data_IF_805386523442
#
_entry.id   IF_805386523442
#
_cell.length_a   1.000
_cell.length_b   1.000
_cell.length_c   1.000
_cell.angle_alpha   90.00
_cell.angle_beta   90.00
_cell.angle_gamma   90.00
#
_symmetry.space_group_name_H-M   'P 1'
#
loop_
_entity.id
_entity.type
_entity.pdbx_description
1 polymer ?
#
# COMPACT_ATOMS: atom_id res chain seq x y z
N UNK A 1 -39.48 -14.59 -8.53
CA UNK A 1 -39.29 -14.37 -7.01
C UNK A 1 -37.98 -14.63 -6.65
N UNK A 2 -37.97 -15.70 -6.50
CA UNK A 2 -37.02 -16.51 -6.10
C UNK A 2 -35.19 -15.77 -6.21
N UNK A 3 -34.90 -15.89 -7.26
CA UNK A 3 -33.38 -15.23 -7.57
C UNK A 3 -33.39 -13.58 -7.68
N UNK A 4 -34.45 -12.66 -7.08
CA UNK A 4 -34.07 -11.54 -6.41
C UNK A 4 -33.86 -11.41 -5.07
N UNK A 5 -34.62 -12.08 -4.12
CA UNK A 5 -34.27 -12.10 -2.90
C UNK A 5 -32.66 -12.86 -2.68
N UNK A 6 -32.44 -14.02 -3.29
CA UNK A 6 -30.99 -14.17 -3.34
C UNK A 6 -29.89 -13.62 -3.36
N UNK A 7 -30.09 -12.39 -4.78
CA UNK A 7 -29.44 -11.59 -5.13
C UNK A 7 -28.89 -10.27 -3.63
N UNK A 8 -30.21 -10.19 -2.88
CA UNK A 8 -30.50 -9.42 -1.82
C UNK A 8 -29.65 -9.65 -0.45
N UNK A 9 -29.39 -11.31 -0.56
CA UNK A 9 -28.55 -11.54 0.82
C UNK A 9 -27.60 -11.81 0.73
N UNK A 10 -26.60 -12.03 -1.00
CA UNK A 10 -25.73 -11.80 -1.22
C UNK A 10 -24.56 -10.52 -0.97
N UNK A 11 -25.72 -9.67 -0.74
CA UNK A 11 -24.79 -8.23 -0.99
C UNK A 11 -23.94 -7.61 0.34
N UNK A 12 -24.57 -7.93 1.55
CA UNK A 12 -23.82 -7.49 2.68
C UNK A 12 -22.68 -8.14 2.67
N UNK A 13 -22.96 -9.40 2.82
CA UNK A 13 -21.75 -10.90 2.58
C UNK A 13 -20.53 -10.23 1.91
N UNK A 14 -20.80 -9.36 0.78
CA UNK A 14 -19.41 -9.22 -0.26
C UNK A 14 -18.82 -7.76 0.00
N UNK A 15 -19.42 -7.24 0.88
CA UNK A 15 -18.43 -5.98 1.51
C UNK A 15 -18.25 -6.13 2.69
N UNK A 16 -18.91 -7.14 3.80
CA UNK A 16 -18.25 -7.57 4.68
C UNK A 16 -16.93 -7.97 4.60
N UNK A 17 -16.39 -9.35 3.78
CA UNK A 17 -15.68 -9.90 2.86
C UNK A 17 -14.31 -8.87 2.38
N UNK A 18 -14.62 -7.66 1.61
CA UNK A 18 -13.84 -6.32 1.13
C UNK A 18 -13.35 -5.75 2.61
N UNK A 19 -13.95 -5.69 3.53
CA UNK A 19 -13.70 -5.10 4.79
C UNK A 19 -12.53 -5.56 5.42
N UNK A 20 -12.46 -7.30 5.52
CA UNK A 20 -12.10 -7.87 6.48
C UNK A 20 -10.46 -7.81 5.61
N UNK A 21 -10.84 -8.32 4.50
CA UNK A 21 -9.70 -8.06 3.47
C UNK A 21 -8.74 -7.46 3.44
N UNK A 22 -9.18 -5.59 3.23
CA UNK A 22 -8.57 -4.29 3.66
C UNK A 22 -7.67 -4.26 4.85
N UNK A 23 -8.71 -4.52 6.20
CA UNK A 23 -8.35 -4.83 7.13
C UNK A 23 -6.68 -6.18 7.49
N UNK A 24 -7.32 -6.61 6.79
CA UNK A 24 -6.00 -7.88 6.91
C UNK A 24 -4.83 -7.17 6.30
N UNK A 25 -5.18 -6.70 4.78
CA UNK A 25 -4.35 -6.19 4.07
C UNK A 25 -3.16 -5.16 5.03
N UNK A 26 -3.53 -4.32 5.78
CA UNK A 26 -3.17 -3.55 6.29
C UNK A 26 -2.58 -3.66 7.36
N UNK A 27 -2.48 -4.71 8.61
CA UNK A 27 -1.93 -5.48 9.17
C UNK A 27 -0.69 -6.17 9.20
N UNK A 28 -0.68 -7.27 7.46
CA UNK A 28 0.13 -7.69 6.86
C UNK A 28 1.22 -6.61 6.27
N UNK A 29 0.65 -5.84 5.87
CA UNK A 29 1.54 -4.79 4.98
C UNK A 29 2.34 -4.04 6.55
N UNK A 30 1.76 -3.95 7.55
CA UNK A 30 2.58 -2.76 9.05
C UNK A 30 3.63 -4.16 9.54
N UNK A 31 3.26 -5.52 9.72
CA UNK A 31 4.37 -6.28 9.92
C UNK A 31 5.52 -6.67 9.07
N UNK A 32 4.88 -6.16 7.74
CA UNK A 32 5.70 -6.69 6.84
C UNK A 32 7.14 -5.52 6.59
N UNK A 33 6.89 -4.22 6.88
CA UNK A 33 7.51 -3.22 7.05
C UNK A 33 8.29 -3.21 8.51
N UNK A 34 7.76 -3.37 9.24
CA UNK A 34 8.61 -4.22 10.68
C UNK A 34 9.74 -5.41 10.23
N UNK A 35 9.02 -6.37 9.41
CA UNK A 35 9.30 -7.14 9.48
C UNK A 35 11.63 -7.29 8.42
N UNK A 36 11.03 -6.19 7.40
CA UNK A 36 12.37 -5.90 6.52
C UNK A 36 13.25 -4.73 7.85
N UNK A 37 12.62 -4.20 8.68
CA UNK A 37 13.34 -3.07 8.98
C UNK A 37 13.69 -3.83 10.10
N UNK A 38 13.72 -5.10 10.93
CA UNK A 38 14.41 -5.49 11.69
C UNK A 38 14.99 -7.04 11.47
N UNK A 39 15.71 -6.62 10.15
CA UNK A 39 16.85 -7.67 9.45
C UNK A 39 16.06 -9.02 8.88
N UNK A 40 14.72 -9.12 8.62
CA UNK A 40 13.77 -9.68 8.54
C UNK A 40 13.84 -11.15 10.12
N UNK A 41 13.91 -10.33 10.45
CA UNK A 41 13.82 -11.23 12.33
C UNK A 41 12.29 -10.93 12.40
N UNK A 42 11.51 -12.34 12.56
CA UNK A 42 10.18 -12.59 12.55
C UNK A 42 9.40 -12.31 14.24
N UNK A 43 10.44 -12.52 15.29
CA UNK A 43 9.86 -12.73 16.54
C UNK A 43 10.48 -10.80 17.02
N UNK A 44 11.42 -10.59 16.60
CA UNK A 44 11.41 -8.59 17.23
C UNK A 44 10.09 -7.84 15.87
N UNK A 45 9.51 -8.29 15.09
CA UNK A 45 8.77 -7.98 14.45
C UNK A 45 7.76 -8.05 15.35
N UNK A 46 6.92 -9.02 15.40
CA UNK A 46 6.27 -9.57 16.17
C UNK A 46 6.22 -8.78 17.62
N UNK A 47 7.30 -8.89 18.53
CA UNK A 47 7.73 -8.02 19.82
C UNK A 47 7.26 -7.24 19.80
N UNK A 48 7.89 -6.19 18.68
CA UNK A 48 7.46 -4.41 17.99
C UNK A 48 6.15 -4.02 18.39
N UNK A 49 5.52 -5.43 17.53
CA UNK A 49 4.03 -4.71 17.45
C UNK A 49 3.00 -5.42 18.24
N UNK A 50 2.88 -5.75 19.43
CA UNK A 50 2.35 -6.35 20.04
C UNK A 50 2.78 -6.57 21.73
N UNK A 51 3.82 -6.15 22.13
CA UNK A 51 4.66 -6.00 22.92
C UNK A 51 5.06 -4.52 23.41
N UNK A 52 6.13 -3.95 22.73
CA UNK A 52 7.11 -3.22 22.92
C UNK A 52 6.48 -1.56 22.79
N UNK A 53 5.98 -1.32 21.58
CA UNK A 53 5.59 -0.44 20.80
C UNK A 53 4.12 -0.55 20.17
N UNK A 54 3.09 -1.16 20.78
CA UNK A 54 1.48 -1.09 20.35
C UNK A 54 1.12 -0.20 19.87
N UNK A 55 1.60 1.03 20.25
CA UNK A 55 1.18 2.28 19.95
C UNK A 55 1.15 2.69 18.80
N UNK A 56 2.28 2.58 18.44
CA UNK A 56 3.22 2.79 16.91
C UNK A 56 2.97 2.05 16.02
N UNK A 57 2.37 1.02 16.29
CA UNK A 57 1.69 -0.26 15.30
C UNK A 57 0.89 0.15 15.32
N UNK A 58 -0.13 0.52 15.96
CA UNK A 58 -1.97 1.21 15.65
C UNK A 58 -1.61 2.17 14.74
N UNK A 59 -0.89 3.40 15.14
CA UNK A 59 -0.24 4.36 14.40
C UNK A 59 0.07 4.34 12.55
N UNK A 60 0.86 3.45 12.59
CA UNK A 60 1.46 2.52 11.20
C UNK A 60 0.08 2.03 10.78
N UNK A 61 -0.60 1.15 11.27
CA UNK A 61 -1.62 0.74 10.83
C UNK A 61 -2.85 1.80 10.26
N UNK A 62 -2.79 3.11 10.85
CA UNK A 62 -4.09 4.00 10.69
C UNK A 62 -3.12 4.56 9.23
N UNK A 63 -2.06 5.34 9.15
CA UNK A 63 -1.22 5.72 8.26
C UNK A 63 -1.37 5.09 6.77
N UNK A 64 -1.34 4.03 7.25
CA UNK A 64 -1.24 2.45 5.78
C UNK A 64 -2.58 2.84 5.22
N UNK A 65 -3.75 2.85 5.97
CA UNK A 65 -5.07 2.73 5.85
C UNK A 65 -5.51 4.34 4.85
N UNK A 66 -5.01 5.01 5.17
CA UNK A 66 -5.36 6.65 4.59
C UNK A 66 -4.32 6.32 3.55
N UNK A 67 -3.06 6.12 3.25
CA UNK A 67 -2.73 5.36 1.90
C UNK A 67 -3.68 4.73 1.01
N UNK A 68 -3.51 3.72 1.78
CA UNK A 68 -4.65 2.61 0.85
C UNK A 68 -6.11 3.17 0.21
N UNK A 69 -6.52 3.90 1.30
CA UNK A 69 -7.90 4.33 0.90
C UNK A 69 -7.67 5.66 -0.66
N UNK A 70 -6.24 6.36 -0.15
CA UNK A 70 -5.91 7.47 -1.13
C UNK A 70 -5.78 6.63 -2.52
N UNK A 71 -4.50 5.57 -2.56
CA UNK A 71 -4.49 4.59 -3.95
C UNK A 71 -6.45 3.98 -4.86
N UNK A 72 -7.26 4.04 -3.38
CA UNK A 72 -8.05 3.70 -3.79
C UNK A 72 -8.99 3.99 -4.70
N UNK A 73 -8.83 5.64 -4.26
CA UNK A 73 -9.82 6.68 -4.82
C UNK A 73 -8.97 7.04 -5.85
N UNK A 74 -7.71 7.29 -6.45
CA UNK A 74 -6.78 7.48 -7.53
C UNK A 74 -6.88 6.42 -8.48
N UNK A 75 -7.03 4.82 -8.05
CA UNK A 75 -7.47 4.27 -8.98
C UNK A 75 -8.93 3.94 -9.53
N UNK A 76 -9.70 4.08 -9.03
CA UNK A 76 -11.37 4.33 -8.96
C UNK A 76 -11.74 2.62 -8.43
N UNK A 77 -10.64 1.79 -8.23
CA UNK A 77 -11.12 0.55 -8.26
C UNK A 77 -10.34 -0.18 -7.01
N UNK A 78 -11.41 -0.66 -5.88
CA UNK A 78 -10.67 -1.21 -4.94
C UNK A 78 -9.69 -2.18 -5.18
N UNK A 79 -9.64 -3.05 -6.47
CA UNK A 79 -9.07 -4.13 -6.66
C UNK A 79 -7.47 -3.61 -7.17
N UNK A 80 -7.74 -2.65 -8.17
CA UNK A 80 -6.11 -2.03 -8.24
C UNK A 80 -5.69 -0.97 -7.56
N UNK A 81 -6.37 -0.62 -6.40
CA UNK A 81 -5.93 0.53 -5.50
C UNK A 81 -5.05 -0.47 -4.61
N UNK A 82 -5.79 -1.72 -4.24
CA UNK A 82 -5.01 -2.65 -3.35
C UNK A 82 -3.92 -3.32 -4.04
N UNK A 83 -4.15 -3.97 -4.99
CA UNK A 83 -2.72 -4.08 -5.98
C UNK A 83 -1.84 -3.33 -6.05
N UNK A 84 -1.85 -1.94 -6.30
CA UNK A 84 -0.54 -0.74 -6.11
C UNK A 84 -0.36 -0.74 -5.05
N UNK A 85 -1.14 -0.45 -4.00
CA UNK A 85 -0.80 -0.28 -2.97
C UNK A 85 0.32 -1.53 -2.09
N UNK A 86 -0.37 -2.70 -2.97
CA UNK A 86 0.66 -3.74 -2.19
C UNK A 86 2.30 -4.03 -3.12
N UNK A 87 2.18 -3.13 -4.30
CA UNK A 87 3.45 -3.30 -4.71
C UNK A 87 4.45 -2.17 -4.08
N UNK A 88 3.63 -0.93 -3.78
CA UNK A 88 4.48 -0.15 -3.23
C UNK A 88 4.88 0.22 -1.90
N UNK A 89 4.35 -0.97 -1.01
CA UNK A 89 4.79 -1.36 0.01
C UNK A 89 5.63 -2.53 -0.17
N UNK A 90 5.59 -3.63 -0.91
CA UNK A 90 6.49 -4.48 -1.32
C UNK A 90 7.75 -3.52 -2.01
N UNK A 91 8.20 -2.70 -2.85
CA UNK A 91 9.41 -2.19 -3.04
C UNK A 91 9.70 -1.33 -2.04
N UNK A 92 8.85 -0.74 -1.21
CA UNK A 92 9.44 0.34 0.38
C UNK A 92 9.89 -0.77 1.11
N UNK A 93 9.15 -1.96 1.51
CA UNK A 93 10.37 -2.63 2.78
C UNK A 93 11.14 -3.59 2.06
N UNK A 94 11.76 -3.20 0.76
CA UNK A 94 12.40 -4.30 0.04
C UNK A 94 13.46 -3.49 0.54
N UNK A 95 13.36 -1.95 -0.33
CA UNK A 95 14.49 -1.13 0.14
C UNK A 95 14.73 -0.38 1.39
N UNK A 96 13.84 -0.95 2.70
CA UNK A 96 14.54 -0.60 3.63
C UNK A 96 14.90 -1.63 4.38
N UNK A 97 14.69 -2.89 3.83
CA UNK A 97 15.59 -4.11 4.35
C UNK A 97 17.12 -3.42 4.08
N UNK A 98 17.32 -3.45 2.58
CA UNK A 98 18.50 -3.43 1.74
C UNK A 98 19.22 -1.97 2.73
N UNK A 99 18.98 -0.96 3.26
CA UNK A 99 19.22 -0.02 3.77
C UNK A 99 19.21 0.00 5.28
N UNK A 100 18.96 -1.16 6.10
CA UNK A 100 19.14 -1.79 7.01
C UNK A 100 20.24 -3.00 7.29
N UNK A 101 20.67 -3.64 5.87
CA UNK A 101 21.23 -4.60 5.92
C UNK A 101 22.46 -3.58 5.66
N UNK A 102 23.06 -2.44 4.97
CA UNK A 102 23.98 -2.28 4.40
C UNK A 102 24.67 -1.01 5.05
N UNK A 103 23.63 -0.07 6.25
CA UNK A 103 23.60 1.24 6.97
C UNK A 103 23.71 1.06 8.22
N UNK A 104 22.91 0.08 8.55
CA UNK A 104 22.30 -0.13 9.78
C UNK A 104 20.81 1.01 10.31
N UNK A 105 20.48 1.93 9.03
CA UNK A 105 19.75 3.13 9.22
C UNK A 105 18.26 2.73 8.64
N UNK A 106 17.05 3.33 8.84
CA UNK A 106 15.88 2.95 8.27
C UNK A 106 15.99 4.17 7.19
N UNK A 107 14.52 3.77 6.25
CA UNK A 107 14.69 4.85 4.80
C UNK A 107 14.49 6.27 5.60
N UNK A 108 15.22 7.16 4.96
CA UNK A 108 14.69 8.47 5.71
C UNK A 108 13.85 9.12 4.42
N UNK A 109 13.47 10.31 4.71
CA UNK A 109 12.59 11.06 3.19
C UNK A 109 13.44 11.47 2.90
N UNK A 110 14.57 11.95 3.02
CA UNK A 110 15.99 12.56 2.53
C UNK A 110 16.66 11.76 1.53
N UNK A 111 16.41 10.32 1.57
CA UNK A 111 16.89 9.54 0.81
C UNK A 111 15.72 9.33 -0.31
N UNK A 112 15.08 9.82 -0.34
CA UNK A 112 14.27 9.84 -1.48
C UNK A 112 14.78 10.98 -3.05
N UNK A 113 16.02 11.63 -2.47
CA UNK A 113 16.50 12.07 -3.15
C UNK A 113 18.10 11.64 -3.94
N UNK A 114 18.45 10.50 -3.00
CA UNK A 114 18.96 9.28 -3.65
C UNK A 114 18.60 8.49 -5.25
N UNK A 115 17.19 8.42 -5.08
CA UNK A 115 16.25 7.94 -6.28
C UNK A 115 16.67 8.63 -7.35
N UNK A 116 17.38 9.76 -7.65
CA UNK A 116 17.48 10.76 -8.63
C UNK A 116 18.88 9.97 -9.22
N UNK A 117 19.56 9.66 -8.02
CA UNK A 117 21.16 8.78 -8.75
C UNK A 117 21.13 7.65 -8.88
N UNK A 118 21.03 7.06 -9.87
CA UNK A 118 20.12 5.52 -10.57
C UNK A 118 21.22 4.44 -10.29
N UNK A 119 22.81 5.26 -10.65
CA UNK A 119 24.40 4.56 -10.84
C UNK A 119 24.52 4.01 -9.52
N UNK A 120 24.40 4.92 -8.39
CA UNK A 120 24.63 4.31 -6.86
C UNK A 120 23.27 3.33 -6.61
N UNK A 121 22.09 3.52 -7.21
CA UNK A 121 20.94 2.37 -6.70
C UNK A 121 21.52 1.35 -7.34
N UNK A 122 22.16 1.04 -8.61
CA UNK A 122 21.99 0.01 -8.92
C UNK A 122 23.92 -0.99 -8.51
N UNK A 123 24.49 0.15 -7.77
CA UNK A 123 25.62 -0.75 -7.24
C UNK A 123 25.10 -1.05 -5.65
N UNK A 124 24.16 -0.46 -5.00
CA UNK A 124 23.65 -0.90 -3.99
C UNK A 124 23.04 -2.70 -3.65
N UNK A 125 21.93 -2.47 -4.74
CA UNK A 125 20.73 -3.06 -4.74
C UNK A 125 21.01 -4.45 -6.03
N UNK A 126 22.25 -4.06 -6.64
CA UNK A 126 22.53 -5.00 -7.51
C UNK A 126 21.67 -5.05 -8.97
N UNK A 127 22.35 -5.72 -9.91
CA UNK A 127 21.13 -5.44 -11.17
C UNK A 127 20.02 -6.26 -11.53
N UNK A 128 20.19 -7.65 -11.41
CA UNK A 128 18.83 -8.41 -10.96
C UNK A 128 17.47 -7.34 -10.25
N UNK A 129 17.66 -7.08 -9.07
CA UNK A 129 16.65 -7.05 -8.06
C UNK A 129 16.12 -5.18 -8.93
N UNK A 130 17.32 -4.62 -9.01
CA UNK A 130 16.77 -3.32 -9.52
C UNK A 130 16.09 -3.05 -10.71
N UNK A 131 16.46 -4.54 -11.79
CA UNK A 131 15.41 -4.50 -13.31
C UNK A 131 14.11 -5.19 -12.66
N UNK A 132 14.01 -6.30 -11.70
CA UNK A 132 12.66 -6.13 -11.36
C UNK A 132 11.90 -5.49 -10.45
N UNK A 133 12.43 -4.43 -9.42
CA UNK A 133 11.69 -3.48 -8.95
C UNK A 133 11.22 -2.32 -10.28
N UNK A 134 12.05 -2.36 -10.94
CA UNK A 134 11.46 -1.30 -12.32
C UNK A 134 10.42 -1.62 -13.68
N UNK A 135 10.89 -3.19 -13.60
CA UNK A 135 9.98 -4.29 -14.10
C UNK A 135 8.21 -4.14 -13.59
N UNK A 136 8.38 -4.14 -12.34
CA UNK A 136 7.39 -3.94 -11.56
C UNK A 136 6.66 -2.85 -10.76
N UNK A 137 7.75 -1.80 -11.35
CA UNK A 137 6.85 -0.07 -11.53
C UNK A 137 6.32 -0.20 -12.44
N UNK A 138 6.87 -0.49 -13.78
CA UNK A 138 6.30 -0.33 -14.90
C UNK A 138 4.87 -0.90 -15.22
N UNK A 139 4.67 -2.47 -14.57
CA UNK A 139 3.13 -3.12 -14.53
C UNK A 139 2.37 -2.36 -13.46
N UNK A 140 3.00 -2.23 -12.24
CA UNK A 140 1.88 -0.91 -11.77
C UNK A 140 1.80 0.34 -12.56
N UNK A 141 2.32 1.15 -13.43
CA UNK A 141 1.83 2.42 -13.85
C UNK A 141 1.01 1.87 -15.36
N UNK A 142 0.86 0.70 -15.51
CA UNK A 142 0.23 0.42 -16.87
C UNK A 142 -1.22 0.18 -16.20
N UNK A 143 -1.44 -1.01 -15.22
CA UNK A 143 -2.80 -0.86 -14.39
C UNK A 143 -3.59 0.37 -14.05
N UNK A 144 -2.15 1.12 -13.28
CA UNK A 144 -2.86 2.70 -13.05
C UNK A 144 -3.41 3.43 -14.31
N UNK A 145 -2.63 3.21 -15.06
CA UNK A 145 -3.14 4.25 -16.72
C UNK A 145 -4.53 3.29 -17.10
N UNK A 146 -4.69 2.12 -16.95
CA UNK A 146 -5.73 1.34 -17.48
C UNK A 146 -6.76 1.61 -16.64
N UNK A 147 -6.71 1.42 -14.96
CA UNK A 147 -7.80 1.87 -14.31
C UNK A 147 -8.37 3.24 -14.19
N UNK A 148 -7.27 4.24 -14.61
CA UNK A 148 -7.32 6.19 -15.19
C UNK A 148 -8.56 6.13 -16.04
N UNK A 149 -7.68 5.22 -17.22
CA UNK A 149 -9.00 5.41 -18.34
C UNK A 149 -10.23 4.82 -18.11
N UNK A 150 -10.73 3.66 -16.85
CA UNK A 150 -12.16 2.95 -17.62
C UNK A 150 -12.68 3.77 -16.17
N UNK A 151 -12.10 4.59 -15.36
CA UNK A 151 -12.42 5.52 -14.44
C UNK A 151 -13.24 6.98 -15.27
N UNK A 152 -12.59 7.20 -16.31
CA UNK A 152 -13.06 8.68 -17.11
C UNK A 152 -14.20 8.27 -17.50
N UNK A 153 -15.10 6.97 -17.72
CA UNK A 153 -16.12 6.90 -18.65
C UNK A 153 -17.36 6.28 -16.79
N UNK A 154 -16.82 6.51 -15.57
CA UNK A 154 -17.69 6.30 -14.68
C UNK A 154 -19.04 7.34 -14.38
N UNK A 155 -19.70 6.68 -13.98
CA UNK A 155 -21.17 7.75 -13.51
C UNK A 155 -21.19 8.75 -12.55
N UNK A 156 -21.47 9.78 -12.77
CA UNK A 156 -21.60 11.01 -12.04
C UNK A 156 -21.30 11.02 -10.16
N UNK A 157 -22.66 10.27 -10.01
CA UNK A 157 -22.33 9.35 -8.36
C UNK A 157 -21.39 9.21 -8.12
N UNK A 158 -20.54 8.06 -8.93
CA UNK A 158 -19.18 7.22 -8.66
C UNK A 158 -18.03 8.01 -8.64
N UNK A 159 -18.52 9.49 -9.56
CA UNK A 159 -17.04 10.13 -9.61
C UNK A 159 -16.81 11.02 -8.28
N UNK A 160 -18.65 11.41 -7.98
CA UNK A 160 -18.54 12.15 -6.48
C UNK A 160 -17.92 11.26 -5.44
N UNK A 161 -18.08 10.32 -4.84
CA UNK A 161 -17.77 9.53 -3.77
C UNK A 161 -15.74 9.11 -4.11
N UNK A 162 -15.98 9.38 -5.17
CA UNK A 162 -14.06 9.14 -5.62
C UNK A 162 -13.30 10.69 -4.84
N UNK A 163 -13.95 11.70 -5.55
CA UNK A 163 -13.34 12.82 -5.14
C UNK A 163 -13.76 13.43 -3.90
N UNK A 164 -14.86 12.69 -2.86
CA UNK A 164 -14.63 12.86 -1.31
C UNK A 164 -13.75 11.94 -0.63
N UNK A 165 -13.64 10.95 -1.09
CA UNK A 165 -12.69 10.06 -0.21
C UNK A 165 -11.22 10.45 -0.48
N UNK A 166 -11.21 11.26 -2.13
CA UNK A 166 -9.63 11.99 -2.41
C UNK A 166 -9.50 12.64 -1.44
N UNK A 167 -10.69 13.83 -1.14
CA UNK A 167 -9.89 14.94 -0.04
C UNK A 167 -9.92 14.84 0.96
N UNK A 168 -10.53 13.89 1.85
CA UNK A 168 -10.88 13.49 2.88
C UNK A 168 -9.39 12.48 3.25
N UNK A 169 -8.92 11.57 2.68
CA UNK A 169 -7.87 11.20 2.34
C UNK A 169 -6.22 11.99 2.34
N UNK A 170 -6.12 13.25 2.21
CA UNK A 170 -5.33 14.38 1.42
C UNK A 170 -5.48 15.44 3.10
N UNK A 171 -6.76 15.23 3.34
CA UNK A 171 -6.87 15.89 4.43
C UNK A 171 -6.48 15.13 5.79
N UNK A 172 -6.57 13.91 5.85
CA UNK A 172 -6.07 13.22 6.82
C UNK A 172 -4.52 13.06 6.75
N UNK A 173 -3.99 13.06 5.57
CA UNK A 173 -2.60 12.91 5.49
C UNK A 173 -1.95 14.63 6.21
N UNK A 174 -2.66 15.42 5.91
CA UNK A 174 -2.16 16.85 6.19
C UNK A 174 -2.36 17.34 8.14
N UNK A 175 -2.89 16.30 8.40
CA UNK A 175 -3.38 16.30 9.95
C UNK A 175 -2.34 15.08 10.24
N UNK A 176 -1.73 14.16 9.92
CA UNK A 176 -0.81 13.51 10.35
C UNK A 176 0.81 13.99 10.48
#
# INVERSE_FOLDING_TARGET
MKKRVEKFRRWPYRYLLYGIGFILLIIFSNLYLQWCQNNLSVDLAFKFAFSWHTEKFFLGCFVLSVFLLFLCSLAGSLGVGALLYSVIIGVLGFADYQKMFYRVEPIYPDDLKMITEVSLLKEMVGLWPFVFVVALGCVALFFLGKAFYKSFFLSKKKQTIRVLSLVLSIGLFSYI
#
